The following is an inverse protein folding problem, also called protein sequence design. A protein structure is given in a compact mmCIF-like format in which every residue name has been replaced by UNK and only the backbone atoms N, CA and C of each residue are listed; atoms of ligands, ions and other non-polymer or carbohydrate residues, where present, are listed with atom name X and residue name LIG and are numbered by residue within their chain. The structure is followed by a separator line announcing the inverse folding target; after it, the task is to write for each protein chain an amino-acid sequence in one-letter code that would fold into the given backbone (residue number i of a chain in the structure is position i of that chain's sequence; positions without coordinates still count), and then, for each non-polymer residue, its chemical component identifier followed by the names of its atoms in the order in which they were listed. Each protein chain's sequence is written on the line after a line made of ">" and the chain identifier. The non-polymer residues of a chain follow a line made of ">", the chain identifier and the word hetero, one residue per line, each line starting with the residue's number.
data_IF_759134383303
#
_entry.id   IF_759134383303
#
_cell.length_a   1.000
_cell.length_b   1.000
_cell.length_c   1.000
_cell.angle_alpha   90.00
_cell.angle_beta   90.00
_cell.angle_gamma   90.00
#
_symmetry.space_group_name_H-M   'P 1'
#
loop_
_entity.id
_entity.type
_entity.pdbx_description
1 polymer ?
#
# COMPACT_ATOMS: atom_id res chain seq x y z
N UNK A 1 -0.11 5.20 34.47
CA UNK A 1 1.16 4.49 35.03
C UNK A 1 1.82 4.44 34.02
N UNK A 2 2.86 4.12 33.36
CA UNK A 2 4.26 4.00 32.47
C UNK A 2 4.78 2.64 32.64
N UNK A 3 4.71 2.09 31.20
CA UNK A 3 4.95 0.73 31.60
C UNK A 3 6.74 0.91 30.82
N UNK A 4 7.41 1.83 31.11
CA UNK A 4 8.37 1.23 30.66
C UNK A 4 8.90 0.36 29.23
N UNK A 5 7.87 1.27 28.55
CA UNK A 5 8.07 0.16 27.46
C UNK A 5 7.52 -1.60 27.18
N UNK A 6 7.05 -1.96 28.14
CA UNK A 6 6.84 -3.40 28.40
C UNK A 6 5.09 -3.72 28.36
N UNK A 7 4.54 -2.42 27.87
CA UNK A 7 3.09 -2.71 28.14
C UNK A 7 2.43 -3.12 29.28
N UNK A 8 0.93 -3.78 28.92
CA UNK A 8 -0.48 -4.14 30.29
C UNK A 8 -0.02 -5.69 29.95
N UNK A 9 0.63 -6.25 31.46
CA UNK A 9 0.65 -7.68 31.40
C UNK A 9 -0.58 -8.36 31.37
N UNK A 10 -1.21 -8.24 32.26
CA UNK A 10 -2.78 -8.87 32.00
C UNK A 10 -4.00 -7.93 32.38
N UNK A 11 -5.52 -8.26 31.72
CA UNK A 11 -6.39 -8.07 32.87
C UNK A 11 -6.78 -8.99 33.19
N UNK A 12 -7.77 -8.13 34.61
CA UNK A 12 -8.20 -8.97 35.62
C UNK A 12 -9.82 -8.45 35.48
N UNK A 13 -10.74 -9.01 36.35
CA UNK A 13 -12.14 -8.82 36.19
C UNK A 13 -12.11 -7.48 37.18
N UNK A 14 -11.27 -6.86 37.88
CA UNK A 14 -11.07 -5.39 38.73
C UNK A 14 -10.02 -4.44 37.86
N UNK A 15 -9.22 -4.65 37.26
CA UNK A 15 -8.67 -3.94 36.36
C UNK A 15 -7.67 -4.08 35.08
N UNK A 16 -6.66 -3.83 35.64
CA UNK A 16 -5.07 -3.71 34.50
C UNK A 16 -3.81 -4.38 35.26
N UNK A 17 -3.23 -5.05 35.55
CA UNK A 17 -1.96 -5.31 36.10
C UNK A 17 -0.79 -4.60 34.93
N UNK A 18 0.27 -4.13 35.70
CA UNK A 18 1.33 -3.20 35.29
C UNK A 18 2.27 -3.01 36.15
N UNK A 19 3.81 -4.00 36.16
CA UNK A 19 4.81 -4.06 36.84
C UNK A 19 4.09 -5.13 38.38
N UNK A 20 3.27 -6.00 38.00
CA UNK A 20 2.71 -6.55 39.22
C UNK A 20 1.66 -5.67 40.05
N UNK A 21 1.51 -4.36 39.69
CA UNK A 21 0.50 -3.69 40.42
C UNK A 21 -0.91 -3.88 39.99
N UNK A 22 -1.85 -4.12 40.69
CA UNK A 22 -3.19 -3.67 40.14
C UNK A 22 -4.02 -2.25 39.87
N UNK A 23 -4.51 -1.93 38.91
CA UNK A 23 -5.09 -0.79 39.25
C UNK A 23 -6.28 -1.03 38.41
N UNK A 24 -7.07 -0.56 39.90
CA UNK A 24 -8.71 -0.90 39.67
C UNK A 24 -9.22 -0.04 38.55
N UNK A 25 -10.02 -0.27 37.44
CA UNK A 25 -10.63 0.32 36.93
C UNK A 25 -12.23 0.15 36.93
N UNK A 26 -13.27 1.04 36.25
CA UNK A 26 -14.29 0.89 36.24
C UNK A 26 -14.93 1.09 35.10
N UNK A 27 -14.08 1.21 34.00
CA UNK A 27 -13.95 1.30 32.57
C UNK A 27 -12.28 0.68 31.75
N UNK A 28 -12.41 0.19 30.50
CA UNK A 28 -11.43 0.06 30.33
C UNK A 28 -11.48 0.69 28.33
N UNK A 29 -10.84 1.37 28.18
CA UNK A 29 -10.81 2.21 26.95
C UNK A 29 -9.69 1.98 26.17
N UNK A 30 -9.88 1.04 24.75
CA UNK A 30 -8.85 0.51 24.21
C UNK A 30 -8.59 1.50 23.04
N UNK A 31 -7.42 2.40 22.90
CA UNK A 31 -6.46 3.57 22.27
C UNK A 31 -5.49 2.64 21.66
N UNK A 32 -5.54 1.49 21.49
CA UNK A 32 -4.49 0.78 20.53
C UNK A 32 -4.48 0.69 19.14
N UNK A 33 -4.97 1.80 18.85
CA UNK A 33 -4.88 2.07 17.26
C UNK A 33 -5.72 0.61 16.29
N UNK A 34 -5.18 0.53 15.16
CA UNK A 34 -5.39 -0.31 13.91
C UNK A 34 -4.44 -1.39 13.09
N UNK A 35 -4.83 -2.37 13.10
CA UNK A 35 -4.26 -3.34 12.46
C UNK A 35 -3.64 -2.78 10.93
N UNK A 36 -2.45 -2.86 10.85
CA UNK A 36 -1.73 -2.65 9.61
C UNK A 36 -0.74 -3.90 9.19
N UNK A 37 -0.34 -3.73 7.52
CA UNK A 37 0.36 -4.66 6.87
C UNK A 37 -0.07 -5.99 6.49
N UNK A 38 -1.51 -5.69 7.12
CA UNK A 38 -2.63 -7.08 6.73
C UNK A 38 -2.55 -7.28 5.56
N UNK A 39 -3.18 -8.62 4.59
CA UNK A 39 -3.85 -8.82 3.00
C UNK A 39 -4.86 -7.76 2.71
N UNK A 40 -4.65 -7.30 1.77
CA UNK A 40 -5.51 -6.77 1.05
C UNK A 40 -7.46 -6.89 1.28
N UNK A 41 -7.13 -8.28 0.63
CA UNK A 41 -8.82 -8.90 0.73
C UNK A 41 -9.27 -8.82 2.12
N UNK A 42 -8.72 -9.00 3.41
CA UNK A 42 -9.10 -8.69 4.83
C UNK A 42 -9.49 -7.31 4.80
N UNK A 43 -8.51 -6.16 4.36
CA UNK A 43 -8.79 -4.56 4.61
C UNK A 43 -9.96 -4.22 3.79
N UNK A 44 -10.30 -4.67 2.82
CA UNK A 44 -11.45 -4.67 1.86
C UNK A 44 -13.32 -5.58 1.90
N UNK A 45 -12.68 -6.61 2.88
CA UNK A 45 -14.07 -7.39 3.24
C UNK A 45 -13.99 -8.19 1.92
N UNK A 46 -13.03 -8.22 1.01
CA UNK A 46 -14.33 -9.13 -0.11
C UNK A 46 -12.53 -9.62 -0.84
N UNK A 47 -12.34 -10.92 -1.65
CA UNK A 47 -11.29 -10.99 -2.35
C UNK A 47 -11.61 -10.51 -4.13
N UNK A 48 -10.42 -9.93 -4.95
CA UNK A 48 -10.59 -9.41 -6.35
C UNK A 48 -9.56 -10.79 -7.05
N UNK A 49 -10.78 -11.53 -8.17
CA UNK A 49 -10.54 -12.58 -8.85
C UNK A 49 -9.81 -11.85 -10.27
N UNK A 50 -8.70 -12.04 -10.69
CA UNK A 50 -8.64 -11.69 -11.90
C UNK A 50 -8.69 -13.10 -13.45
N UNK A 51 -7.80 -12.44 -14.23
CA UNK A 51 -7.98 -13.90 -15.31
C UNK A 51 -7.07 -14.75 -14.92
N UNK A 52 -7.89 -16.14 -15.05
CA UNK A 52 -7.61 -17.23 -15.07
C UNK A 52 -7.73 -18.75 -13.58
N UNK A 53 -8.67 -17.25 -12.58
CA UNK A 53 -9.61 -17.51 -11.40
C UNK A 53 -8.09 -17.00 -10.57
N UNK A 54 -7.30 -16.45 -11.24
CA UNK A 54 -5.81 -16.29 -9.92
C UNK A 54 -6.59 -15.00 -9.15
N UNK A 55 -6.22 -14.88 -8.04
CA UNK A 55 -6.95 -14.25 -6.64
C UNK A 55 -5.84 -13.20 -6.44
N UNK A 56 -5.73 -12.00 -6.35
CA UNK A 56 -5.12 -10.82 -6.13
C UNK A 56 -4.28 -11.17 -4.75
N UNK A 57 -4.82 -11.81 -3.45
CA UNK A 57 -4.43 -12.82 -2.38
C UNK A 57 -3.03 -13.12 -3.13
N UNK A 58 -2.87 -14.54 -3.74
CA UNK A 58 -2.21 -15.27 -4.34
C UNK A 58 -1.25 -14.38 -5.04
N UNK A 59 -1.37 -13.36 -5.72
CA UNK A 59 -0.75 -12.75 -6.99
C UNK A 59 0.36 -12.15 -5.93
N UNK A 60 -0.04 -11.80 -4.76
CA UNK A 60 0.40 -10.68 -3.67
C UNK A 60 1.30 -11.69 -2.85
N UNK A 61 1.13 -12.83 -2.75
CA UNK A 61 2.11 -13.55 -1.84
C UNK A 61 3.30 -13.68 -1.40
N UNK A 62 4.06 -13.23 -2.95
CA UNK A 62 5.57 -13.04 -2.34
C UNK A 62 5.87 -11.91 -2.39
N UNK A 63 5.44 -11.07 -2.23
CA UNK A 63 5.11 -9.02 -1.88
C UNK A 63 4.69 -8.54 -3.41
N UNK A 64 3.80 -7.79 -2.85
CA UNK A 64 2.51 -6.74 -4.02
C UNK A 64 3.90 -6.57 -5.17
N UNK A 65 3.09 -6.52 -6.44
CA UNK A 65 3.92 -5.70 -7.34
C UNK A 65 2.59 -5.20 -8.49
N UNK A 66 2.78 -4.20 -8.85
CA UNK A 66 1.92 -2.67 -9.57
C UNK A 66 2.90 -2.15 -10.46
N UNK A 67 2.32 -1.34 -11.23
CA UNK A 67 2.62 0.04 -12.14
C UNK A 67 2.21 1.07 -11.04
N UNK A 68 2.89 1.86 -10.95
CA UNK A 68 3.12 3.06 -10.13
C UNK A 68 1.96 2.63 -8.60
N UNK A 69 1.72 2.02 -8.37
CA UNK A 69 0.70 1.31 -7.14
C UNK A 69 -0.63 1.60 -7.22
N UNK A 70 -0.89 1.99 -8.86
CA UNK A 70 -2.40 1.34 -9.72
C UNK A 70 -2.83 0.70 -9.83
N UNK A 71 -1.93 -0.01 -10.72
CA UNK A 71 -2.28 -1.02 -12.05
C UNK A 71 -2.07 -2.14 -11.82
N UNK A 72 -2.66 -3.75 -11.97
CA UNK A 72 -1.89 -4.95 -11.62
C UNK A 72 -1.81 -5.59 -13.22
N UNK A 73 -1.15 -6.16 -13.25
CA UNK A 73 -1.23 -7.31 -14.30
C UNK A 73 -2.26 -8.72 -13.87
N UNK A 74 -2.65 -9.30 -14.76
CA UNK A 74 -3.91 -10.13 -14.71
C UNK A 74 -5.23 -9.65 -14.24
N UNK A 75 -5.02 -8.45 -13.73
CA UNK A 75 -6.23 -7.80 -13.82
C UNK A 75 -6.74 -6.51 -14.00
N UNK A 76 -7.42 -7.08 -15.24
CA UNK A 76 -7.30 -5.53 -16.25
C UNK A 76 -8.57 -4.75 -15.59
N UNK A 77 -8.70 -3.50 -16.04
CA UNK A 77 -9.68 -2.51 -15.57
C UNK A 77 -9.95 -2.83 -13.84
N UNK A 78 -8.82 -2.81 -12.95
CA UNK A 78 -8.96 -3.20 -11.83
C UNK A 78 -7.82 -1.73 -11.49
N UNK A 79 -8.37 -1.09 -10.72
CA UNK A 79 -7.18 0.07 -10.31
C UNK A 79 -7.42 -0.12 -8.75
N UNK A 80 -6.21 0.09 -7.93
CA UNK A 80 -5.94 -0.33 -6.81
C UNK A 80 -5.59 1.14 -6.11
N UNK A 81 -6.42 1.68 -5.20
CA UNK A 81 -6.12 2.77 -4.55
C UNK A 81 -5.54 2.57 -2.97
N UNK A 82 -4.46 2.39 -2.66
CA UNK A 82 -3.29 1.70 -1.62
C UNK A 82 -1.89 3.07 -1.73
N UNK A 83 -2.13 2.71 -0.43
CA UNK A 83 -0.37 3.17 0.01
C UNK A 83 0.82 2.48 -0.67
N UNK A 84 0.66 1.13 -1.13
CA UNK A 84 1.52 -0.14 -1.12
C UNK A 84 2.14 0.49 -2.55
N UNK A 85 3.36 0.47 -2.93
CA UNK A 85 4.14 1.14 -4.29
C UNK A 85 3.43 2.22 -4.75
N UNK A 86 2.82 3.38 -4.16
CA UNK A 86 2.06 4.59 -4.09
C UNK A 86 2.80 5.24 -3.24
N UNK A 87 2.61 7.06 -3.39
CA UNK A 87 2.88 8.07 -2.75
C UNK A 87 3.04 7.81 -0.90
N UNK A 88 3.84 8.01 0.05
CA UNK A 88 3.66 8.20 1.14
C UNK A 88 3.59 9.86 1.89
N UNK A 89 2.08 10.70 2.14
CA UNK A 89 2.15 12.21 2.49
C UNK A 89 1.66 12.15 3.70
N UNK A 90 2.17 12.79 4.67
CA UNK A 90 1.23 13.29 5.75
C UNK A 90 -0.08 13.85 5.71
N UNK A 91 -0.60 14.68 4.64
CA UNK A 91 -1.58 14.96 4.13
C UNK A 91 -2.06 14.01 2.94
N UNK A 92 -3.10 12.78 3.79
CA UNK A 92 -3.94 11.76 3.11
C UNK A 92 -4.72 12.00 1.95
N UNK A 93 -5.87 13.08 2.14
CA UNK A 93 -6.77 12.89 1.51
C UNK A 93 -5.54 13.95 -0.08
N UNK A 94 -4.87 14.57 -0.26
CA UNK A 94 -3.77 14.95 -1.27
C UNK A 94 -3.69 13.69 -1.90
N UNK A 95 -3.10 12.58 -1.05
CA UNK A 95 -3.04 11.30 -2.02
C UNK A 95 -3.76 10.42 -2.92
N UNK A 96 -5.17 10.53 -2.28
CA UNK A 96 -6.41 10.02 -2.76
C UNK A 96 -6.88 11.31 -4.20
N UNK A 97 -6.56 11.91 -3.97
CA UNK A 97 -6.47 13.24 -5.41
C UNK A 97 -5.85 13.08 -6.18
N UNK A 98 -4.88 12.77 -6.45
CA UNK A 98 -3.48 11.80 -6.79
C UNK A 98 -3.93 11.13 -7.85
N UNK A 99 -4.22 10.42 -7.03
CA UNK A 99 -4.58 8.61 -7.12
C UNK A 99 -5.80 8.39 -8.20
N UNK A 100 -7.20 9.25 -7.32
CA UNK A 100 -8.40 9.08 -8.38
C UNK A 100 -8.17 9.93 -9.51
N UNK A 101 -7.50 11.39 -9.43
CA UNK A 101 -7.20 11.98 -11.02
C UNK A 101 -6.46 11.30 -12.01
N UNK A 102 -5.04 10.46 -11.69
CA UNK A 102 -4.36 9.44 -12.52
C UNK A 102 -5.62 8.11 -13.00
N UNK A 103 -6.51 7.65 -11.81
CA UNK A 103 -7.46 6.73 -12.50
C UNK A 103 -8.46 7.39 -13.07
N UNK A 104 -8.92 8.15 -13.03
CA UNK A 104 -9.94 9.07 -13.55
C UNK A 104 -9.26 9.58 -14.81
N UNK A 105 -8.32 9.84 -14.93
CA UNK A 105 -7.38 9.97 -16.83
C UNK A 105 -7.72 8.93 -17.71
N UNK A 106 -7.19 8.02 -17.23
CA UNK A 106 -6.79 6.41 -17.83
C UNK A 106 -8.05 5.65 -18.10
N UNK A 107 -9.31 6.35 -17.18
CA UNK A 107 -10.63 5.22 -17.62
C UNK A 107 -10.96 6.66 -19.14
N UNK A 108 -10.91 8.19 -18.54
CA UNK A 108 -11.23 8.88 -18.99
C UNK A 108 -10.87 8.55 -20.97
N UNK A 109 -9.15 8.42 -20.98
CA UNK A 109 -8.68 7.95 -21.83
C UNK A 109 -9.03 6.36 -23.14
N UNK A 110 -8.99 5.73 -21.81
CA UNK A 110 -9.77 4.60 -22.60
C UNK A 110 -11.04 4.18 -23.26
N UNK A 111 -12.43 5.27 -22.67
CA UNK A 111 -13.70 5.50 -23.28
C UNK A 111 -13.24 5.94 -24.33
N UNK A 112 -12.79 7.11 -24.27
CA UNK A 112 -12.42 8.02 -25.38
C UNK A 112 -12.09 7.05 -26.90
N UNK A 113 -11.11 6.42 -26.78
CA UNK A 113 -10.46 5.42 -27.53
C UNK A 113 -10.78 4.26 -27.64
N UNK A 114 -12.28 3.96 -27.42
CA UNK A 114 -12.96 2.45 -27.54
C UNK A 114 -12.03 1.34 -27.10
N UNK A 115 -10.76 1.46 -26.06
CA UNK A 115 -10.31 0.55 -25.68
C UNK A 115 -11.40 -0.27 -24.15
N UNK A 116 -10.94 -1.29 -24.43
CA UNK A 116 -11.50 -2.42 -23.65
C UNK A 116 -11.03 -3.00 -22.62
N UNK A 117 -9.92 -2.94 -22.25
CA UNK A 117 -8.99 -3.28 -21.44
C UNK A 117 -7.79 -2.72 -21.06
N UNK A 118 -7.41 -1.97 -19.95
CA UNK A 118 -6.25 -1.50 -20.04
C UNK A 118 -5.93 -2.62 -18.44
N UNK A 119 -4.26 -2.99 -18.34
CA UNK A 119 -3.94 -3.10 -17.48
C UNK A 119 -2.11 -3.15 -17.56
N UNK A 120 -1.52 -3.59 -16.34
CA UNK A 120 -0.05 -3.29 -16.13
C UNK A 120 0.52 -4.65 -16.93
N UNK A 121 1.62 -3.92 -17.96
CA UNK A 121 2.34 -5.64 -18.35
C UNK A 121 3.56 -5.86 -17.15
N UNK A 122 4.01 -6.82 -17.13
CA UNK A 122 5.17 -7.58 -16.55
C UNK A 122 5.87 -7.11 -15.93
N UNK A 123 5.88 -6.79 -17.25
CA UNK A 123 7.99 -5.90 -17.44
C UNK A 123 7.71 -4.48 -16.60
N UNK A 124 6.54 -4.08 -16.59
CA UNK A 124 6.46 -2.42 -15.95
C UNK A 124 5.86 -2.57 -14.35
N UNK A 125 5.42 -3.35 -14.16
CA UNK A 125 5.33 -4.25 -12.77
C UNK A 125 6.86 -4.22 -11.65
N UNK A 126 7.93 -5.09 -13.08
CA UNK A 126 9.23 -5.56 -12.34
C UNK A 126 10.10 -4.24 -12.21
N UNK A 127 9.89 -2.96 -13.40
CA UNK A 127 10.64 -1.75 -13.28
C UNK A 127 9.60 -1.24 -12.16
N UNK A 128 8.65 -1.02 -11.83
CA UNK A 128 8.29 -0.58 -10.79
C UNK A 128 8.59 -0.90 -9.95
N UNK A 129 8.75 -2.55 -9.50
CA UNK A 129 9.32 -2.68 -8.03
C UNK A 129 10.60 -2.17 -8.34
N UNK A 130 11.42 -2.55 -8.24
CA UNK A 130 12.99 -2.22 -8.37
C UNK A 130 12.60 -0.46 -8.10
N UNK A 131 12.02 0.33 -8.79
CA UNK A 131 12.65 1.88 -8.35
C UNK A 131 12.01 1.47 -6.72
N UNK A 132 10.85 1.36 -6.66
CA UNK A 132 10.89 0.99 -5.10
C UNK A 132 11.54 0.56 -4.04
N UNK A 133 12.54 -0.57 -4.40
CA UNK A 133 13.02 -1.42 -3.75
C UNK A 133 14.32 -0.64 -3.45
N UNK A 134 14.89 -0.08 -4.62
CA UNK A 134 15.98 1.13 -4.85
C UNK A 134 15.74 2.37 -3.98
N UNK A 135 14.62 2.51 -3.48
CA UNK A 135 14.39 3.84 -2.69
C UNK A 135 14.01 3.28 -1.21
N UNK A 136 14.00 2.22 -1.12
CA UNK A 136 13.70 1.39 0.44
C UNK A 136 15.20 1.27 1.38
N UNK A 137 16.06 1.08 0.72
CA UNK A 137 17.07 1.42 1.26
C UNK A 137 17.13 2.46 2.29
N UNK A 138 17.29 3.38 2.09
CA UNK A 138 17.13 4.29 3.66
C UNK A 138 16.29 3.84 4.59
N UNK A 139 15.09 3.15 4.26
CA UNK A 139 14.34 2.76 5.24
C UNK A 139 15.12 1.61 5.94
N UNK A 140 16.06 0.67 5.80
CA UNK A 140 16.15 -0.09 6.51
C UNK A 140 17.57 0.50 7.69
N UNK A 141 17.77 1.66 7.69
CA UNK A 141 18.72 2.30 8.56
C UNK A 141 17.29 2.63 10.17
N UNK A 142 16.45 3.44 9.36
CA UNK A 142 15.10 3.48 10.12
C UNK A 142 14.44 2.79 10.65
N UNK A 143 14.51 1.53 9.58
CA UNK A 143 13.60 0.15 10.38
C UNK A 143 14.86 -0.56 12.00
N UNK A 144 15.89 -0.19 11.67
CA UNK A 144 17.03 -0.19 12.78
C UNK A 144 16.85 0.26 13.88
N UNK A 145 16.50 1.67 13.85
CA UNK A 145 16.90 2.71 14.81
C UNK A 145 15.44 3.29 15.47
N UNK A 146 14.40 3.04 14.67
CA UNK A 146 13.09 3.21 15.63
C UNK A 146 12.64 2.50 16.27
N UNK A 147 12.35 2.94 17.64
CA UNK A 147 11.33 1.69 18.14
C UNK A 147 9.94 1.04 17.26
N UNK A 148 9.66 -0.01 17.62
CA UNK A 148 8.42 -1.03 17.19
C UNK A 148 7.59 0.44 16.70
N UNK A 149 6.85 0.21 15.92
CA UNK A 149 5.48 0.60 15.66
C UNK A 149 5.31 0.23 14.25
N UNK A 150 3.85 0.82 13.59
CA UNK A 150 3.33 0.76 12.57
C UNK A 150 4.59 0.86 10.86
N UNK A 151 5.18 1.78 11.15
CA UNK A 151 6.07 2.38 10.29
C UNK A 151 7.05 1.59 9.95
N UNK A 152 7.47 0.38 10.96
CA UNK A 152 8.45 -0.55 10.59
C UNK A 152 8.04 -1.76 10.89
N UNK A 153 6.84 -1.97 11.00
CA UNK A 153 5.86 -3.60 11.40
C UNK A 153 6.73 -4.05 12.63
N UNK A 154 6.55 -3.22 13.63
CA UNK A 154 7.02 -3.62 15.19
C UNK A 154 8.69 -4.55 14.70
N UNK A 155 9.83 -3.73 13.84
CA UNK A 155 10.60 -4.12 13.89
C UNK A 155 10.34 -5.53 12.35
N UNK A 156 9.52 -5.97 12.36
CA UNK A 156 9.90 -7.46 11.27
C UNK A 156 9.70 -7.36 9.85
N UNK A 157 10.37 -6.60 9.35
CA UNK A 157 11.01 -6.26 7.93
C UNK A 157 11.45 -7.67 7.19
N UNK A 158 10.50 -8.23 6.22
CA UNK A 158 11.19 -9.13 5.28
C UNK A 158 11.34 -8.44 4.06
N UNK A 159 11.91 -9.47 2.75
CA UNK A 159 11.72 -8.93 1.59
C UNK A 159 10.67 -8.78 0.83
N UNK A 160 9.05 -9.54 1.39
CA UNK A 160 8.09 -9.35 1.12
C UNK A 160 7.69 -8.03 1.29
N UNK A 161 7.84 -7.79 2.67
CA UNK A 161 7.04 -6.49 3.54
C UNK A 161 8.00 -5.16 2.64
N UNK A 162 8.78 -5.30 2.00
CA UNK A 162 9.43 -4.29 1.78
C UNK A 162 8.88 -4.36 0.34
N UNK A 163 9.43 -5.05 -0.81
CA UNK A 163 8.06 -4.98 -2.10
C UNK A 163 6.92 -4.11 -1.97
N UNK A 164 6.35 -4.73 -0.82
CA UNK A 164 4.95 -3.97 -1.04
C UNK A 164 5.30 -2.50 0.12
N UNK A 165 6.52 -2.03 0.16
CA UNK A 165 6.30 -0.75 0.74
C UNK A 165 5.82 0.52 -0.04
N UNK A 166 5.68 1.47 0.62
CA UNK A 166 5.53 2.54 0.00
C UNK A 166 6.66 3.43 -0.75
N UNK A 167 5.75 4.37 -1.74
CA UNK A 167 7.53 4.52 -2.86
C UNK A 167 7.82 5.65 -1.79
N UNK A 168 8.91 5.65 -1.12
CA UNK A 168 9.90 6.64 -0.52
C UNK A 168 10.92 7.65 -1.43
N UNK A 169 10.02 8.90 -1.60
CA UNK A 169 10.62 10.43 -2.24
C UNK A 169 9.99 11.24 -1.30
N UNK A 170 9.92 12.62 -2.08
CA UNK A 170 9.47 13.92 -1.51
C UNK A 170 8.06 13.74 -1.53
N UNK A 171 7.73 14.62 -1.06
CA UNK A 171 5.98 14.52 -0.47
C UNK A 171 5.38 14.73 -1.81
N UNK A 172 6.07 15.60 -2.90
CA UNK A 172 5.17 15.46 -4.54
C UNK A 172 5.64 14.56 -5.09
N UNK A 173 6.36 14.10 -5.22
CA UNK A 173 7.28 13.44 -6.34
C UNK A 173 6.71 12.27 -6.92
N UNK A 174 5.73 11.73 -6.20
CA UNK A 174 5.41 10.65 -6.53
C UNK A 174 3.71 11.16 -7.67
N UNK A 175 3.59 12.26 -7.30
CA UNK A 175 2.37 13.02 -8.04
C UNK A 175 3.24 13.53 -9.24
N UNK A 176 4.38 14.11 -8.89
CA UNK A 176 4.98 14.53 -10.31
C UNK A 176 5.69 13.13 -11.47
N UNK A 177 5.87 12.24 -10.77
CA UNK A 177 5.56 10.85 -11.42
C UNK A 177 4.89 10.74 -12.31
N UNK A 178 3.64 10.57 -11.90
CA UNK A 178 1.98 10.36 -12.55
C UNK A 178 2.02 11.68 -13.48
N UNK A 179 2.21 12.98 -13.30
CA UNK A 179 1.71 14.00 -13.86
C UNK A 179 2.87 13.95 -15.35
N UNK A 180 3.54 14.16 -14.85
CA UNK A 180 5.32 13.43 -16.29
C UNK A 180 4.44 12.48 -17.06
N UNK A 181 4.08 11.00 -16.48
CA UNK A 181 4.06 9.94 -17.12
C UNK A 181 2.26 10.20 -18.17
N UNK A 182 1.28 10.92 -17.92
CA UNK A 182 0.47 11.47 -17.95
C UNK A 182 0.69 12.55 -19.61
N UNK A 183 1.86 13.89 -19.33
CA UNK A 183 2.37 14.94 -20.36
C UNK A 183 2.55 13.84 -20.90
N UNK A 184 3.81 12.58 -21.12
CA UNK A 184 4.35 11.67 -22.06
C UNK A 184 3.62 10.46 -22.95
N UNK A 185 1.73 10.91 -23.05
CA UNK A 185 0.63 10.24 -23.30
C UNK A 185 0.37 8.98 -22.53
N UNK A 186 1.20 9.06 -21.29
CA UNK A 186 0.48 8.35 -20.20
C UNK A 186 -0.26 6.77 -20.20
N UNK A 187 0.81 6.10 -21.46
CA UNK A 187 0.11 4.48 -21.66
C UNK A 187 1.68 3.47 -21.82
N UNK A 188 2.78 3.94 -21.24
CA UNK A 188 3.90 2.96 -20.73
C UNK A 188 3.52 2.36 -20.14
N UNK A 189 4.17 1.16 -20.56
CA UNK A 189 4.17 0.08 -18.93
C UNK A 189 2.42 -0.60 -18.88
N UNK A 190 1.68 -0.15 -19.72
CA UNK A 190 0.30 -0.75 -20.24
C UNK A 190 0.00 -1.56 -21.30
N UNK A 191 -0.75 -2.77 -21.06
CA UNK A 191 -1.08 -4.10 -22.12
C UNK A 191 -2.30 -2.50 -22.45
N UNK A 192 -3.05 -2.78 -23.71
CA UNK A 192 -4.47 -2.05 -23.59
C UNK A 192 -5.24 -2.81 -24.79
N UNK A 193 -6.63 -3.29 -24.62
CA UNK A 193 -7.11 -4.06 -25.94
C UNK A 193 -8.18 -3.42 -25.91
N UNK A 194 -8.79 -3.53 -27.42
CA UNK A 194 -9.81 -3.11 -28.03
C UNK A 194 -9.07 -1.51 -28.32
N UNK A 195 -10.59 -0.75 -29.17
CA UNK A 195 -10.03 0.96 -29.74
C UNK A 195 -8.84 0.38 -31.11
N UNK A 196 -9.37 1.56 -31.98
CA UNK A 196 -8.67 1.83 -33.51
C UNK A 196 -7.34 2.40 -32.89
N UNK A 197 -6.19 2.00 -33.59
CA UNK A 197 -4.45 2.93 -32.92
C UNK A 197 -5.17 3.95 -33.79
#
# INVERSE_FOLDING_TARGET
>A
VDTGGRGVRRITERGVVVDGVEHELDCLIFATGFEVGTDYARRTGFEVVGRDGLTLTDAWRGGVRTLHGLYVHGFPNLFVESIAQSGFTVNFPYLLDVQATQVAWIINWALTHGATGVEATTEAEAGWVNAVLARSTGSVERARNCTPGYYNREGHATAATRQGSFFLGGPTEYAEILQAWRDDGGLDGLDVRGGSR
#
